data_IF_127864243524
#
_entry.id   IF_127864243524
#
_cell.length_a   1.000
_cell.length_b   1.000
_cell.length_c   1.000
_cell.angle_alpha   90.00
_cell.angle_beta   90.00
_cell.angle_gamma   90.00
#
_symmetry.space_group_name_H-M   'P 1'
#
loop_
_entity.id
_entity.type
_entity.pdbx_description
1 polymer ?
#
# COMPACT_ATOMS: atom_id res chain seq x y z
N UNK A 1 -7.21 0.67 -21.69
CA UNK A 1 -7.33 0.58 -20.19
C UNK A 1 -6.14 0.56 -19.29
N UNK A 2 -6.57 -0.91 -18.98
CA UNK A 2 -5.95 -1.49 -18.50
C UNK A 2 -4.22 -1.26 -18.21
N UNK A 3 -3.36 -1.28 -18.99
CA UNK A 3 -1.85 -0.57 -19.21
C UNK A 3 -1.79 0.56 -18.74
N UNK A 4 -2.61 1.51 -18.73
CA UNK A 4 -2.59 2.80 -18.09
C UNK A 4 -2.83 2.62 -16.39
N UNK A 5 -3.37 1.70 -16.09
CA UNK A 5 -3.61 1.57 -14.49
C UNK A 5 -2.80 0.63 -14.02
N UNK A 6 -1.84 -0.15 -14.70
CA UNK A 6 -1.09 -0.97 -14.22
C UNK A 6 0.67 -0.14 -14.30
N UNK A 7 0.59 0.93 -14.99
CA UNK A 7 1.55 1.95 -14.86
C UNK A 7 1.56 2.78 -13.72
N UNK A 8 0.42 3.24 -13.26
CA UNK A 8 0.15 4.11 -12.12
C UNK A 8 0.49 3.00 -11.27
N UNK A 9 -0.27 2.14 -10.97
CA UNK A 9 0.11 0.84 -9.47
C UNK A 9 1.75 1.30 -9.59
N UNK A 10 2.62 1.32 -10.26
CA UNK A 10 3.96 1.05 -10.28
C UNK A 10 4.88 2.29 -10.29
N UNK A 11 3.82 3.29 -10.84
CA UNK A 11 4.60 4.79 -10.66
C UNK A 11 4.25 5.60 -9.85
N UNK A 12 2.32 5.30 -9.21
CA UNK A 12 2.51 6.17 -8.06
C UNK A 12 1.73 5.87 -6.92
N UNK A 13 1.23 4.74 -7.14
CA UNK A 13 0.19 4.12 -6.25
C UNK A 13 1.08 3.40 -5.20
N UNK A 14 2.27 2.67 -5.45
CA UNK A 14 3.21 2.29 -4.72
C UNK A 14 3.73 2.86 -3.72
N UNK A 15 3.78 4.09 -4.43
CA UNK A 15 4.72 5.40 -3.37
C UNK A 15 3.75 6.27 -2.36
N UNK A 16 2.95 5.87 -2.49
CA UNK A 16 1.92 6.18 -1.51
C UNK A 16 1.89 5.52 -0.42
N UNK A 17 2.01 4.14 -0.79
CA UNK A 17 1.96 3.06 0.43
C UNK A 17 3.05 3.20 1.35
N UNK A 18 4.72 3.45 0.82
CA UNK A 18 5.57 2.94 1.26
C UNK A 18 5.92 4.31 2.71
N UNK A 19 5.43 5.11 2.68
CA UNK A 19 5.47 6.40 3.63
C UNK A 19 4.17 5.94 4.44
N UNK A 20 3.17 5.37 4.24
CA UNK A 20 2.05 5.50 4.79
C UNK A 20 2.55 3.99 6.28
N UNK A 21 3.28 3.22 5.83
CA UNK A 21 3.56 2.07 6.82
C UNK A 21 4.81 2.18 7.45
N UNK A 22 5.46 3.64 7.10
CA UNK A 22 6.17 4.04 8.23
C UNK A 22 5.91 5.52 8.60
N UNK A 23 4.86 6.00 8.42
CA UNK A 23 4.39 7.18 9.06
C UNK A 23 4.75 7.20 10.40
N UNK A 24 3.79 6.58 11.34
CA UNK A 24 4.49 6.57 13.00
C UNK A 24 5.69 5.52 13.32
N UNK A 25 6.49 5.56 14.28
CA UNK A 25 7.03 4.50 15.12
C UNK A 25 6.49 3.49 14.96
N UNK A 26 5.44 3.26 15.87
CA UNK A 26 4.18 2.24 16.07
C UNK A 26 4.60 1.14 14.22
N UNK A 27 3.51 1.76 13.09
CA UNK A 27 3.54 1.51 12.00
C UNK A 27 4.87 0.79 11.60
N UNK A 28 5.86 1.81 11.61
CA UNK A 28 7.04 1.54 11.22
C UNK A 28 7.62 0.18 11.80
N UNK A 29 7.52 -0.37 12.71
CA UNK A 29 7.70 -1.16 13.67
C UNK A 29 7.05 -2.43 13.47
N UNK A 30 5.45 -2.30 13.56
CA UNK A 30 4.67 -3.35 12.46
C UNK A 30 5.25 -3.59 11.27
N UNK A 31 5.38 -3.04 10.10
CA UNK A 31 5.73 -3.25 9.01
C UNK A 31 7.08 -3.65 9.11
N UNK A 32 8.15 -3.38 9.87
CA UNK A 32 9.40 -4.42 10.05
C UNK A 32 9.36 -5.55 10.63
N UNK A 33 8.38 -5.69 11.91
CA UNK A 33 8.16 -6.92 12.31
C UNK A 33 7.71 -8.14 11.68
N UNK A 34 6.91 -7.23 10.71
CA UNK A 34 5.90 -8.40 9.05
C UNK A 34 6.75 -8.91 7.65
N UNK A 35 7.47 -7.56 7.55
CA UNK A 35 8.81 -8.30 6.65
C UNK A 35 9.46 -8.65 7.22
N UNK A 36 9.84 -9.08 8.40
CA UNK A 36 11.20 -9.91 9.20
C UNK A 36 10.56 -11.05 8.71
N UNK A 37 9.66 -11.41 9.47
CA UNK A 37 8.48 -12.53 9.40
C UNK A 37 8.18 -13.29 8.46
N UNK A 38 8.06 -12.59 6.98
CA UNK A 38 8.08 -13.20 5.95
C UNK A 38 9.36 -13.38 5.24
N UNK A 39 10.02 -12.60 4.96
CA UNK A 39 11.48 -12.44 4.35
C UNK A 39 12.94 -12.97 4.92
N UNK A 40 13.33 -12.86 3.77
CA UNK A 40 15.15 -13.68 4.50
C UNK A 40 16.31 -12.28 4.15
N UNK A 41 15.91 -11.78 5.16
CA UNK A 41 16.34 -10.91 5.46
C UNK A 41 18.40 -11.17 6.36
N UNK A 42 19.09 -10.60 5.37
CA UNK A 42 20.37 -10.92 5.79
C UNK A 42 20.74 -10.43 7.38
N UNK A 43 21.57 -11.27 7.95
CA UNK A 43 22.16 -11.06 9.29
C UNK A 43 22.47 -9.45 9.75
N UNK A 44 23.17 -9.19 8.55
CA UNK A 44 23.61 -7.29 8.98
C UNK A 44 22.20 -6.54 8.78
N UNK A 45 21.25 -6.72 8.15
CA UNK A 45 19.97 -6.23 7.95
C UNK A 45 19.29 -6.31 9.08
N UNK A 46 19.05 -7.78 9.55
CA UNK A 46 18.88 -7.73 11.07
C UNK A 46 19.55 -6.88 12.37
N UNK A 47 20.74 -6.81 12.03
CA UNK A 47 21.26 -6.17 13.09
C UNK A 47 21.06 -4.80 12.82
N UNK A 48 21.18 -3.96 12.43
CA UNK A 48 20.78 -2.58 11.75
C UNK A 48 19.31 -2.57 12.06
N UNK A 49 18.49 -3.25 11.77
CA UNK A 49 17.29 -2.81 12.25
C UNK A 49 16.99 -3.14 14.03
N UNK A 50 17.78 -4.37 14.46
CA UNK A 50 17.08 -5.02 15.87
C UNK A 50 17.67 -3.34 16.85
N UNK A 51 19.00 -2.59 16.22
CA UNK A 51 19.30 -1.38 17.00
C UNK A 51 18.68 0.38 17.10
N UNK A 52 18.21 0.09 15.25
CA UNK A 52 17.87 1.40 14.84
C UNK A 52 16.42 1.64 13.89
N UNK A 53 15.62 -0.15 14.16
CA UNK A 53 14.74 -0.14 13.19
C UNK A 53 13.62 0.86 13.07
N UNK A 54 12.56 1.30 14.13
CA UNK A 54 11.75 2.25 13.93
C UNK A 54 11.77 3.03 13.64
N UNK A 55 13.25 3.58 14.48
CA UNK A 55 14.06 4.84 14.10
C UNK A 55 14.69 5.22 12.60
N UNK A 56 14.69 4.51 11.83
CA UNK A 56 15.51 4.39 10.52
C UNK A 56 14.45 4.14 9.50
N UNK A 57 13.45 3.40 9.47
CA UNK A 57 11.97 3.54 9.03
C UNK A 57 11.85 4.56 8.98
N UNK A 58 11.07 4.97 10.02
CA UNK A 58 10.45 6.31 10.55
C UNK A 58 11.50 7.64 9.60
N UNK A 59 12.48 7.26 10.17
CA UNK A 59 13.47 8.35 8.93
C UNK A 59 12.96 8.40 7.41
N UNK A 60 13.22 7.00 6.89
CA UNK A 60 12.98 6.71 5.47
C UNK A 60 11.49 7.43 5.37
N UNK A 61 10.62 6.93 6.20
CA UNK A 61 9.24 7.38 6.01
C UNK A 61 9.26 9.10 5.38
N UNK A 62 9.70 9.67 5.98
CA UNK A 62 9.64 10.99 6.30
C UNK A 62 10.59 11.66 5.04
N UNK A 63 11.48 11.02 4.27
CA UNK A 63 12.49 10.70 2.96
C UNK A 63 11.33 10.41 2.35
N UNK A 64 11.09 9.71 2.08
CA UNK A 64 9.89 9.14 0.99
C UNK A 64 8.69 9.71 0.61
N UNK A 65 8.07 10.59 1.83
CA UNK A 65 7.07 11.58 2.03
C UNK A 65 7.68 12.29 0.83
N UNK A 66 8.84 13.50 1.65
CA UNK A 66 9.33 14.72 0.33
C UNK A 66 9.72 14.41 -0.54
N UNK A 67 10.35 12.69 -1.28
CA UNK A 67 11.15 12.80 -2.25
C UNK A 67 9.48 12.33 -3.14
N UNK A 68 8.29 11.96 -2.82
CA UNK A 68 7.07 11.72 -3.62
C UNK A 68 6.10 12.96 -3.81
N UNK A 69 6.82 13.96 -2.96
CA UNK A 69 5.99 15.25 -3.18
C UNK A 69 4.37 15.09 -2.52
N UNK A 70 4.12 14.52 -1.30
CA UNK A 70 2.90 13.71 -0.81
C UNK A 70 2.60 14.93 0.70
N UNK A 71 1.29 14.96 0.38
CA UNK A 71 0.71 15.80 1.16
C UNK A 71 1.08 16.01 2.88
N UNK A 72 0.91 16.65 3.69
CA UNK A 72 1.69 16.80 5.45
C UNK A 72 0.96 15.41 5.78
N UNK A 73 -0.30 15.16 5.79
CA UNK A 73 -0.67 13.61 6.07
C UNK A 73 -0.59 13.00 4.57
N UNK A 74 0.28 12.07 4.98
CA UNK A 74 0.46 11.30 3.69
C UNK A 74 -0.89 9.98 3.70
N UNK A 75 -1.94 9.93 4.79
CA UNK A 75 -2.92 9.18 4.50
C UNK A 75 -3.92 9.70 3.73
N UNK A 76 -3.72 11.20 3.94
CA UNK A 76 -4.72 12.25 2.16
C UNK A 76 -4.11 11.08 1.14
N UNK A 77 -3.17 11.65 0.59
CA UNK A 77 -2.36 11.04 -0.57
C UNK A 77 -2.65 9.90 -0.30
N UNK A 78 -2.67 9.09 0.29
CA UNK A 78 -3.40 7.35 0.13
C UNK A 78 -4.79 7.23 -0.44
N UNK A 79 -5.68 8.26 0.33
CA UNK A 79 -7.10 7.99 0.76
C UNK A 79 -7.50 8.44 -0.86
N UNK A 80 -6.83 9.93 -1.42
CA UNK A 80 -7.03 9.94 -2.80
C UNK A 80 -6.81 9.86 -4.00
N UNK A 81 -5.73 8.77 -4.06
CA UNK A 81 -5.37 7.56 -4.83
C UNK A 81 -6.48 6.94 -5.14
N UNK A 82 -6.15 5.99 -3.72
CA UNK A 82 -7.61 5.04 -3.64
C UNK A 82 -8.77 5.38 -4.37
N UNK A 83 -9.48 6.70 -3.81
CA UNK A 83 -10.75 7.00 -4.50
C UNK A 83 -11.13 7.18 -5.87
N UNK A 84 -9.68 7.71 -6.27
CA UNK A 84 -9.13 7.49 -7.97
C UNK A 84 -9.62 6.32 -8.48
N UNK A 85 -8.75 5.34 -7.75
CA UNK A 85 -8.90 4.08 -8.58
C UNK A 85 -10.30 4.09 -8.21
N UNK A 86 -11.18 4.00 -7.53
CA UNK A 86 -12.52 3.90 -7.28
C UNK A 86 -13.83 4.29 -8.24
N UNK A 87 -13.40 5.66 -8.55
CA UNK A 87 -13.92 6.60 -9.17
C UNK A 87 -13.70 6.19 -10.37
N UNK A 88 -12.43 5.18 -11.08
CA UNK A 88 -12.28 4.79 -12.37
C UNK A 88 -12.79 3.23 -12.48
N UNK A 89 -13.11 2.50 -11.67
CA UNK A 89 -13.65 1.29 -11.30
C UNK A 89 -15.06 1.71 -11.82
N UNK A 90 -15.63 2.48 -11.89
CA UNK A 90 -16.89 3.33 -11.86
C UNK A 90 -18.24 2.52 -10.78
N UNK A 91 -19.30 1.84 -11.66
CA UNK A 91 -20.15 0.97 -11.47
C UNK A 91 -19.98 -0.53 -12.22
N UNK A 92 -19.06 -0.62 -12.74
CA UNK A 92 -18.47 -1.92 -12.52
C UNK A 92 -18.27 -2.85 -11.27
N UNK A 93 -18.50 -4.35 -11.49
CA UNK A 93 -17.98 -5.19 -10.47
C UNK A 93 -16.40 -5.16 -10.05
N UNK A 94 -15.88 -5.16 -11.43
CA UNK A 94 -13.96 -5.02 -11.84
C UNK A 94 -14.16 -3.77 -12.70
N UNK A 95 -12.40 -3.35 -12.63
CA UNK A 95 -12.04 -2.58 -14.15
C UNK A 95 -12.13 -3.35 -15.36
N UNK A 96 -11.60 -4.95 -15.07
CA UNK A 96 -11.88 -5.56 -16.20
C UNK A 96 -13.28 -6.24 -16.37
N UNK A 97 -14.68 -5.25 -15.81
CA UNK A 97 -16.30 -5.31 -16.01
C UNK A 97 -16.77 -6.84 -15.10
N UNK A 98 -16.70 -7.99 -15.65
CA UNK A 98 -17.36 -9.02 -15.33
C UNK A 98 -16.34 -9.67 -14.04
N UNK A 99 -15.01 -10.12 -14.52
CA UNK A 99 -14.08 -10.76 -14.12
C UNK A 99 -13.03 -9.44 -14.09
N UNK A 100 -11.88 -9.91 -12.94
CA UNK A 100 -10.45 -9.07 -12.75
C UNK A 100 -9.34 -9.03 -13.94
N UNK A 101 -9.06 -8.00 -14.23
CA UNK A 101 -8.53 -8.25 -15.19
C UNK A 101 -6.85 -7.71 -14.62
N UNK A 102 -5.83 -7.61 -15.45
CA UNK A 102 -4.09 -7.36 -14.93
C UNK A 102 -4.27 -6.16 -14.19
N UNK A 103 -5.13 -5.26 -14.23
CA UNK A 103 -5.29 -3.90 -13.19
C UNK A 103 -5.84 -4.27 -12.13
N UNK A 104 -6.89 -5.09 -12.01
CA UNK A 104 -7.43 -5.05 -10.83
C UNK A 104 -6.63 -6.19 -9.84
N UNK A 105 -5.89 -6.81 -10.47
CA UNK A 105 -4.82 -7.74 -9.75
C UNK A 105 -3.59 -7.15 -9.20
N UNK A 106 -3.12 -6.17 -10.09
CA UNK A 106 -1.82 -5.35 -9.91
C UNK A 106 -2.09 -4.45 -8.28
N UNK A 107 -3.55 -4.12 -8.61
CA UNK A 107 -3.62 -2.83 -7.50
C UNK A 107 -3.87 -3.58 -6.31
N UNK A 108 -4.86 -4.63 -6.16
CA UNK A 108 -4.96 -5.96 -5.15
C UNK A 108 -3.69 -7.05 -5.22
N UNK A 109 -2.74 -7.22 -5.84
CA UNK A 109 -1.30 -7.76 -5.54
C UNK A 109 -0.44 -6.88 -4.63
N UNK A 110 -0.82 -5.45 -4.59
CA UNK A 110 0.14 -4.57 -3.44
C UNK A 110 -0.56 -4.47 -2.74
N UNK A 111 -1.83 -4.05 -2.13
CA UNK A 111 -2.80 -3.80 -1.17
C UNK A 111 -2.63 -5.72 -0.18
N UNK A 112 -2.88 -6.24 -0.98
CA UNK A 112 -3.06 -7.95 -0.40
C UNK A 112 -1.29 -8.33 -0.07
N UNK A 113 -0.51 -7.73 0.02
CA UNK A 113 0.89 -7.66 0.42
C UNK A 113 1.27 -7.06 1.47
N UNK A 114 0.19 -6.26 1.91
CA UNK A 114 -0.07 -5.35 3.16
C UNK A 114 -0.98 -5.84 3.89
N UNK A 115 -1.95 -6.82 3.96
CA UNK A 115 -2.70 -7.16 4.76
C UNK A 115 -2.44 -7.28 6.08
N UNK A 116 -3.29 -6.86 7.03
CA UNK A 116 -3.12 -7.09 8.47
C UNK A 116 -2.34 -5.83 9.10
N UNK A 117 -1.75 -4.82 8.34
CA UNK A 117 -0.79 -3.50 8.71
C UNK A 117 -2.12 -2.67 8.84
N UNK A 118 -1.58 -2.06 9.99
CA UNK A 118 -2.76 -0.20 10.45
C UNK A 118 -3.01 -0.17 9.06
N UNK A 119 -2.03 0.45 8.12
CA UNK A 119 -1.90 1.25 7.21
C UNK A 119 -2.93 0.57 5.70
N UNK A 120 -3.16 -0.69 5.98
CA UNK A 120 -4.43 -1.54 5.02
C UNK A 120 -5.36 -1.24 5.63
N UNK A 121 -6.04 -2.05 7.25
CA UNK A 121 -7.43 -1.61 7.94
C UNK A 121 -7.99 -0.13 7.68
N UNK A 122 -6.82 0.96 8.12
CA UNK A 122 -7.42 2.26 8.38
C UNK A 122 -7.31 2.73 6.59
N UNK A 123 -7.13 2.10 5.38
CA UNK A 123 -7.66 2.18 4.25
C UNK A 123 -8.59 2.01 3.86
N UNK A 124 -9.03 0.59 4.33
CA UNK A 124 -10.22 0.08 4.31
C UNK A 124 -11.52 0.09 4.64
N UNK A 125 -11.07 0.83 6.42
CA UNK A 125 -12.39 1.41 7.01
C UNK A 125 -12.74 2.90 6.27
N UNK A 126 -11.61 3.72 5.65
CA UNK A 126 -12.03 4.86 5.34
C UNK A 126 -11.89 5.60 3.96
N UNK A 127 -12.10 4.49 3.16
CA UNK A 127 -12.00 4.68 1.33
C UNK A 127 -13.36 3.27 0.78
N UNK A 128 -13.80 3.85 -0.23
CA UNK A 128 -14.81 2.86 -0.67
C UNK A 128 -13.99 1.89 -1.18
N UNK A 129 -12.85 1.89 -1.26
CA UNK A 129 -12.47 0.49 -1.48
C UNK A 129 -12.29 -0.64 -1.42
N UNK A 130 -13.15 -1.08 0.00
CA UNK A 130 -13.00 -1.98 0.86
C UNK A 130 -14.22 -3.45 -0.03
N UNK A 131 -15.35 -2.98 0.05
CA UNK A 131 -16.29 -3.87 -1.22
C UNK A 131 -15.41 -4.64 -2.50
N UNK A 132 -15.00 -3.62 -3.21
CA UNK A 132 -14.13 -3.95 -4.72
C UNK A 132 -12.89 -4.64 -4.21
N UNK A 133 -12.09 -4.79 -3.09
CA UNK A 133 -11.10 -5.62 -2.76
C UNK A 133 -11.91 -6.99 -2.45
N UNK A 134 -12.58 -6.68 -1.35
CA UNK A 134 -13.28 -8.43 -1.25
C UNK A 134 -13.55 -8.82 -2.28
N UNK A 135 -14.02 -8.24 -3.56
CA UNK A 135 -14.89 -8.58 -4.36
C UNK A 135 -13.57 -9.64 -5.32
N UNK A 136 -12.69 -9.09 -5.34
CA UNK A 136 -11.11 -9.87 -6.14
C UNK A 136 -10.88 -10.39 -5.31
N UNK A 137 -10.37 -10.61 -4.25
CA UNK A 137 -10.30 -11.70 -3.36
C UNK A 137 -10.94 -12.69 -3.32
N UNK A 138 -12.27 -12.74 -3.70
CA UNK A 138 -12.97 -13.71 -3.59
C UNK A 138 -12.90 -14.11 -4.96
N UNK A 139 -12.51 -13.49 -5.99
CA UNK A 139 -12.31 -14.42 -7.40
C UNK A 139 -11.36 -14.68 -8.18
N UNK A 140 -10.11 -14.60 -6.82
CA UNK A 140 -8.86 -14.76 -7.24
C UNK A 140 -8.29 -15.95 -6.40
#
# INVERSE_FOLDING_TARGET
>A
EERRWREWVDKTFVHTLSPNIYRTTAEAMQAFEYFSSVGNFSTMERYSVRYFGAFTMYILGKHLKTRYRLKDDVRESLYEEAEKWMKAVGKRKFMGGASPNLADLAVYGVLHGLEGLDMHNDLMANTTMKPWYDRVKEAV
#
